data_IF_610422457003
#
_entry.id   IF_610422457003
#
_cell.length_a   1.000
_cell.length_b   1.000
_cell.length_c   1.000
_cell.angle_alpha   90.00
_cell.angle_beta   90.00
_cell.angle_gamma   90.00
#
_symmetry.space_group_name_H-M   'P 1'
#
loop_
_entity.id
_entity.type
_entity.pdbx_description
1 polymer ?
#
# COMPACT_ATOMS: atom_id res chain seq x y z
N UNK A 1 -0.32 -26.23 -29.80
CA UNK A 1 0.93 -26.02 -29.26
C UNK A 1 0.67 -24.47 -28.02
N UNK A 2 0.66 -23.83 -28.49
CA UNK A 2 0.37 -22.35 -28.00
C UNK A 2 -0.55 -22.55 -26.33
N UNK A 3 -1.16 -23.19 -25.90
CA UNK A 3 -1.35 -23.08 -24.74
C UNK A 3 -0.34 -23.98 -23.69
N UNK A 4 0.38 -24.24 -23.89
CA UNK A 4 1.79 -24.94 -22.76
C UNK A 4 2.32 -23.73 -22.32
N UNK A 5 2.98 -22.89 -23.61
CA UNK A 5 3.92 -21.87 -23.42
C UNK A 5 3.26 -20.58 -22.16
N UNK A 6 1.74 -20.32 -22.68
CA UNK A 6 1.87 -19.60 -21.34
C UNK A 6 1.86 -19.88 -20.02
N UNK A 7 1.56 -21.34 -19.74
CA UNK A 7 1.77 -21.77 -18.48
C UNK A 7 2.86 -21.63 -17.83
N UNK A 8 4.40 -21.84 -18.70
CA UNK A 8 5.38 -22.12 -18.77
C UNK A 8 5.50 -20.59 -18.02
N UNK A 9 5.22 -19.42 -18.91
CA UNK A 9 5.58 -17.94 -18.66
C UNK A 9 5.11 -17.15 -17.37
N UNK A 10 3.90 -17.69 -17.04
CA UNK A 10 3.07 -17.39 -15.69
C UNK A 10 3.58 -17.94 -14.99
N UNK A 11 4.52 -19.14 -14.66
CA UNK A 11 5.13 -19.70 -13.53
C UNK A 11 6.25 -19.15 -13.48
N UNK A 12 7.19 -18.83 -14.53
CA UNK A 12 8.27 -17.78 -14.63
C UNK A 12 8.25 -16.45 -14.16
N UNK A 13 7.18 -15.81 -14.54
CA UNK A 13 6.85 -14.43 -13.87
C UNK A 13 6.55 -14.92 -12.51
N UNK A 14 6.10 -15.51 -11.99
CA UNK A 14 5.56 -16.11 -10.56
C UNK A 14 6.65 -16.12 -9.81
N UNK A 15 7.31 -16.84 -10.40
CA UNK A 15 9.01 -17.15 -9.39
C UNK A 15 9.44 -15.49 -9.49
N UNK A 16 9.80 -14.60 -10.44
CA UNK A 16 10.33 -13.49 -10.01
C UNK A 16 9.44 -12.91 -9.32
N UNK A 17 8.24 -12.77 -8.97
CA UNK A 17 7.30 -11.72 -7.77
C UNK A 17 7.13 -12.64 -6.95
N UNK A 18 7.28 -13.73 -6.95
CA UNK A 18 6.74 -14.41 -5.51
C UNK A 18 7.39 -13.76 -3.51
N UNK A 19 8.73 -13.35 -4.31
CA UNK A 19 9.18 -12.83 -2.97
C UNK A 19 8.29 -11.31 -2.78
N UNK A 20 7.60 -10.65 -3.74
CA UNK A 20 6.87 -9.80 -3.10
C UNK A 20 5.12 -9.61 -2.77
N UNK A 21 5.17 -11.44 -3.09
CA UNK A 21 3.66 -11.39 -2.83
C UNK A 21 3.52 -13.02 -2.05
N UNK A 22 2.31 -12.21 -0.50
CA UNK A 22 2.51 -13.27 0.61
C UNK A 22 1.68 -14.72 0.20
N UNK A 23 1.60 -14.67 -1.21
CA UNK A 23 0.72 -15.88 -1.56
C UNK A 23 -0.93 -15.38 -2.00
N UNK A 24 -1.50 -16.78 -2.47
CA UNK A 24 -3.12 -16.32 -2.61
C UNK A 24 -4.17 -16.85 -1.89
N UNK A 25 -3.43 -17.11 -0.73
CA UNK A 25 -4.28 -17.74 0.12
C UNK A 25 -4.22 -16.73 1.72
N UNK A 26 -5.08 -16.81 2.67
CA UNK A 26 -5.58 -16.18 4.09
C UNK A 26 -4.27 -17.40 4.88
N UNK A 27 -4.09 -18.48 5.05
CA UNK A 27 -3.28 -19.24 5.54
C UNK A 27 -2.01 -18.42 4.74
N UNK A 28 -1.38 -18.14 3.46
CA UNK A 28 -0.27 -17.82 3.35
C UNK A 28 0.01 -16.01 3.73
N UNK A 29 -0.60 -15.50 3.73
CA UNK A 29 -0.49 -14.22 4.46
C UNK A 29 -0.08 -14.36 5.89
N UNK A 30 -1.24 -15.14 6.31
CA UNK A 30 -0.62 -15.73 7.89
C UNK A 30 0.74 -15.50 8.71
N UNK A 31 0.52 -16.96 7.56
CA UNK A 31 2.28 -17.14 7.59
C UNK A 31 3.51 -16.34 7.67
N UNK A 32 3.68 -15.48 6.65
CA UNK A 32 3.94 -14.30 6.29
C UNK A 32 4.17 -13.22 7.21
N UNK A 33 2.66 -12.51 8.24
CA UNK A 33 2.87 -11.70 8.91
C UNK A 33 3.03 -12.60 10.47
N UNK A 34 3.64 -13.54 10.82
CA UNK A 34 3.85 -14.53 12.02
C UNK A 34 5.68 -14.28 11.48
N UNK A 35 5.85 -14.49 10.90
CA UNK A 35 7.38 -14.41 10.55
C UNK A 35 8.19 -12.88 10.56
N UNK A 36 7.19 -12.25 10.58
CA UNK A 36 7.94 -10.66 10.49
C UNK A 36 7.30 -10.15 11.68
N UNK A 37 6.22 -10.76 12.62
CA UNK A 37 6.08 -10.19 14.43
C UNK A 37 7.22 -10.93 15.08
N UNK A 38 7.50 -12.14 14.39
CA UNK A 38 8.45 -12.97 15.51
C UNK A 38 10.17 -12.11 15.34
N UNK A 39 10.12 -10.87 14.30
CA UNK A 39 10.99 -10.21 13.93
C UNK A 39 10.69 -8.88 14.34
N UNK A 40 9.68 -8.62 15.61
CA UNK A 40 9.46 -7.18 16.01
C UNK A 40 8.96 -6.46 14.95
N UNK A 41 8.47 -6.67 13.42
CA UNK A 41 7.88 -6.59 12.54
C UNK A 41 6.62 -6.26 11.94
N UNK A 42 5.57 -5.13 12.25
CA UNK A 42 4.62 -5.37 12.02
C UNK A 42 3.79 -5.64 10.59
N UNK A 43 2.84 -5.81 10.11
CA UNK A 43 2.61 -5.80 9.11
C UNK A 43 1.70 -4.69 8.48
N UNK A 44 1.26 -4.23 7.82
CA UNK A 44 0.04 -3.73 6.62
C UNK A 44 -0.38 -4.75 5.53
N UNK A 45 -1.41 -5.31 5.50
CA UNK A 45 -1.58 -6.24 4.55
C UNK A 45 -2.69 -5.97 3.52
N UNK A 46 -2.83 -5.66 2.81
CA UNK A 46 -3.46 -5.70 1.43
C UNK A 46 -4.02 -6.77 0.62
N UNK A 47 -5.58 -6.89 0.27
CA UNK A 47 -5.72 -7.98 -0.48
C UNK A 47 -5.82 -7.86 -1.70
N UNK A 48 -4.97 -8.29 -2.75
CA UNK A 48 -4.93 -8.40 -4.15
C UNK A 48 -6.27 -9.07 -4.75
N UNK A 49 -7.52 -7.83 -5.62
CA UNK A 49 -8.51 -8.67 -6.29
C UNK A 49 -9.00 -7.10 -7.08
N UNK A 50 -10.12 -7.64 -8.00
CA UNK A 50 -9.76 -6.61 -9.08
C UNK A 50 -11.07 -5.76 -8.24
N UNK A 51 -11.30 -4.13 -8.82
CA UNK A 51 -12.42 -3.69 -8.60
C UNK A 51 -13.82 -4.25 -8.58
N UNK A 52 -14.53 -3.90 -7.51
CA UNK A 52 -15.80 -4.33 -7.35
C UNK A 52 -16.88 -3.97 -8.52
N UNK A 53 -17.25 -4.27 -9.32
CA UNK A 53 -18.10 -3.78 -10.50
C UNK A 53 -19.39 -4.52 -9.98
N UNK A 54 -19.68 -5.19 -9.17
CA UNK A 54 -20.97 -5.83 -8.58
C UNK A 54 -21.30 -5.96 -7.38
N UNK A 55 -22.50 -5.87 -6.54
CA UNK A 55 -22.57 -5.88 -5.52
C UNK A 55 -22.28 -6.80 -4.53
N UNK A 56 -22.11 -8.38 -5.70
CA UNK A 56 -21.56 -9.71 -5.08
C UNK A 56 -20.19 -9.64 -5.17
N UNK A 57 -19.50 -9.24 -5.48
CA UNK A 57 -17.94 -8.88 -5.57
C UNK A 57 -17.15 -7.55 -4.19
N UNK A 58 -18.05 -6.73 -4.22
CA UNK A 58 -18.51 -5.90 -3.09
C UNK A 58 -18.28 -6.81 -1.66
N UNK A 59 -19.44 -7.58 -1.73
CA UNK A 59 -20.05 -8.76 -0.55
C UNK A 59 -19.15 -9.49 -0.34
N UNK A 60 -18.08 -10.24 -1.43
CA UNK A 60 -17.18 -11.12 -1.37
C UNK A 60 -15.48 -10.13 -0.98
N UNK A 61 -15.71 -8.76 -0.69
CA UNK A 61 -14.77 -8.31 -0.30
C UNK A 61 -14.39 -8.11 0.73
N UNK A 62 -15.67 -7.42 1.47
CA UNK A 62 -16.81 -7.41 2.03
C UNK A 62 -15.80 -8.09 4.02
N UNK A 63 -16.57 -9.67 3.04
CA UNK A 63 -16.18 -11.01 3.78
C UNK A 63 -14.52 -10.99 4.01
N UNK A 64 -13.62 -11.38 2.81
CA UNK A 64 -12.76 -11.26 2.82
C UNK A 64 -11.53 -10.11 3.95
N UNK A 65 -12.12 -8.93 3.96
CA UNK A 65 -11.52 -8.36 4.63
C UNK A 65 -11.61 -8.62 5.87
N UNK A 66 -12.73 -8.74 6.70
CA UNK A 66 -13.61 -9.01 7.97
C UNK A 66 -12.92 -10.50 8.39
N UNK A 67 -13.00 -11.56 7.52
CA UNK A 67 -12.62 -12.59 7.62
C UNK A 67 -11.15 -12.98 8.43
N UNK A 68 -9.88 -12.07 7.26
CA UNK A 68 -8.60 -11.58 7.66
C UNK A 68 -8.51 -11.01 9.13
N UNK A 69 -9.53 -9.72 9.17
CA UNK A 69 -8.91 -9.01 10.43
C UNK A 69 -9.17 -10.17 12.07
N UNK A 70 -10.77 -10.84 11.89
CA UNK A 70 -10.85 -12.02 12.68
C UNK A 70 -9.34 -12.83 12.90
N UNK A 71 -8.97 -13.35 12.10
CA UNK A 71 -7.70 -14.70 12.44
C UNK A 71 -6.51 -13.50 12.89
N UNK A 72 -6.36 -12.27 12.27
CA UNK A 72 -5.17 -11.35 12.97
C UNK A 72 -5.33 -11.21 14.55
N UNK A 73 -6.78 -10.98 14.28
CA UNK A 73 -6.81 -10.80 15.98
C UNK A 73 -7.09 -12.04 17.06
N UNK A 74 -7.27 -13.16 16.31
CA UNK A 74 -7.36 -14.41 17.19
C UNK A 74 -6.25 -15.12 17.20
N UNK A 75 -5.17 -14.68 16.39
CA UNK A 75 -3.91 -14.99 16.16
C UNK A 75 -2.63 -14.35 17.48
N UNK A 76 -3.22 -13.05 17.58
CA UNK A 76 -2.22 -12.17 18.21
C UNK A 76 -1.56 -11.47 17.16
N UNK A 77 -1.83 -11.44 16.25
CA UNK A 77 -0.59 -10.80 14.86
C UNK A 77 -1.29 -9.39 14.96
N UNK A 78 0.42 -8.72 15.00
CA UNK A 78 0.41 -7.36 15.01
C UNK A 78 0.28 -6.86 13.33
N UNK A 79 -0.78 -6.72 13.21
CA UNK A 79 -0.89 -6.43 11.70
C UNK A 79 -1.96 -5.02 11.27
N UNK A 80 -2.24 -4.12 10.32
CA UNK A 80 -3.27 -3.87 10.14
C UNK A 80 -3.77 -3.57 8.42
N UNK A 81 -4.74 -3.09 7.92
CA UNK A 81 -5.17 -3.77 7.18
C UNK A 81 -5.52 -2.20 6.10
N UNK A 82 -4.97 -2.41 5.24
CA UNK A 82 -5.03 -1.38 4.01
C UNK A 82 -5.79 -1.88 2.82
N UNK A 83 -6.92 -0.58 2.43
CA UNK A 83 -8.03 -1.32 1.67
C UNK A 83 -8.11 -0.19 0.19
N UNK A 84 -8.72 -0.41 -1.05
CA UNK A 84 -9.20 0.18 -1.63
C UNK A 84 -10.58 0.44 -1.77
N UNK A 85 -10.53 1.67 -2.36
CA UNK A 85 -12.16 2.26 -2.56
C UNK A 85 -12.87 1.55 -3.18
N UNK A 86 -11.97 1.27 -4.55
CA UNK A 86 -12.58 0.60 -6.28
C UNK A 86 -12.79 -0.52 -5.59
N UNK A 87 -12.18 -1.36 -4.59
CA UNK A 87 -12.26 -2.43 -3.95
C UNK A 87 -14.14 -2.75 -3.50
N UNK A 88 -14.51 -1.69 -2.86
CA UNK A 88 -15.96 -1.26 -2.24
C UNK A 88 -17.02 -0.88 -3.05
N UNK A 89 -16.73 -1.01 -4.62
CA UNK A 89 -17.25 -0.48 -5.63
C UNK A 89 -17.68 0.96 -5.92
N UNK A 90 -16.76 2.06 -5.33
CA UNK A 90 -16.72 3.14 -5.19
C UNK A 90 -16.97 4.37 -6.42
N UNK A 91 -16.31 3.20 -7.77
CA UNK A 91 -16.37 4.06 -9.22
C UNK A 91 -17.52 3.91 -9.69
N UNK A 92 -18.35 2.90 -9.55
CA UNK A 92 -19.85 2.72 -9.74
C UNK A 92 -21.03 3.19 -8.62
N UNK A 93 -20.99 2.93 -7.18
CA UNK A 93 -22.09 3.63 -6.40
C UNK A 93 -20.96 3.69 -4.91
N UNK A 94 -21.13 5.30 -5.08
CA UNK A 94 -20.49 5.80 -4.13
C UNK A 94 -20.82 5.77 -2.36
N UNK A 95 -21.89 5.63 -2.51
CA UNK A 95 -23.15 5.42 -1.35
C UNK A 95 -22.93 4.34 -0.76
N UNK A 96 -22.92 2.90 -1.73
CA UNK A 96 -22.63 1.00 -1.60
C UNK A 96 -21.44 1.26 -0.82
N UNK A 97 -20.47 2.26 -1.82
CA UNK A 97 -18.91 1.73 -1.23
C UNK A 97 -18.65 2.45 0.37
N UNK A 98 -19.38 2.87 0.44
CA UNK A 98 -19.15 3.73 1.84
C UNK A 98 -19.92 2.83 3.18
N UNK A 99 -21.15 1.82 2.83
CA UNK A 99 -21.60 1.18 3.59
C UNK A 99 -20.88 -0.14 3.92
N UNK A 100 -20.35 -0.26 2.76
CA UNK A 100 -19.11 -1.72 2.70
C UNK A 100 -17.54 -1.20 3.39
N UNK A 101 -17.68 -0.01 3.38
CA UNK A 101 -16.56 0.40 4.49
C UNK A 101 -17.15 0.70 5.86
N UNK A 102 -18.16 1.02 6.12
CA UNK A 102 -18.75 0.78 7.44
C UNK A 102 -18.62 -0.68 8.05
N UNK A 103 -19.29 -1.44 7.53
CA UNK A 103 -19.14 -3.09 7.60
C UNK A 103 -17.63 -3.48 8.50
N UNK A 104 -16.88 -3.22 7.38
CA UNK A 104 -15.33 -3.48 7.37
C UNK A 104 -14.94 -2.68 9.10
N UNK A 105 -14.69 -1.36 9.03
CA UNK A 105 -14.64 -0.58 9.80
C UNK A 105 -15.41 -0.83 11.35
N UNK A 106 -16.39 -1.08 11.53
CA UNK A 106 -16.87 -1.74 12.29
C UNK A 106 -16.31 -3.19 12.94
N UNK A 107 -16.25 -4.04 12.16
CA UNK A 107 -15.06 -5.39 12.40
C UNK A 107 -13.94 -4.66 12.62
N UNK A 108 -13.25 -3.76 11.86
CA UNK A 108 -11.58 -3.37 12.25
C UNK A 108 -11.76 -3.23 13.75
N UNK A 109 -12.51 -2.44 14.32
CA UNK A 109 -12.92 -1.40 15.20
C UNK A 109 -13.10 -2.43 16.29
N UNK A 110 -13.82 -3.32 16.70
CA UNK A 110 -13.85 -4.58 17.30
C UNK A 110 -13.10 -4.91 17.60
N UNK A 111 -12.33 -5.69 16.73
CA UNK A 111 -10.58 -6.39 16.71
C UNK A 111 -9.03 -5.34 17.31
N UNK A 112 -9.95 -4.38 17.23
CA UNK A 112 -8.54 -3.39 17.66
C UNK A 112 -7.58 -3.45 16.10
N UNK A 113 -8.30 -3.66 14.89
CA UNK A 113 -7.35 -3.61 13.92
C UNK A 113 -7.36 -2.53 13.41
N UNK A 114 -6.16 -1.67 12.94
CA UNK A 114 -5.85 -0.01 12.07
C UNK A 114 -6.25 -0.63 10.45
N UNK A 115 -7.07 0.32 10.31
CA UNK A 115 -7.37 0.55 8.78
C UNK A 115 -6.45 1.15 8.07
N UNK A 116 -6.05 1.43 6.82
CA UNK A 116 -5.45 2.69 5.82
C UNK A 116 -6.23 2.35 4.68
N UNK A 117 -6.88 3.71 3.94
CA UNK A 117 -7.55 3.70 2.84
C UNK A 117 -6.07 4.42 1.78
N UNK A 118 -6.05 3.33 0.96
CA UNK A 118 -5.33 3.36 -0.19
C UNK A 118 -5.58 4.43 -1.35
N UNK A 119 -4.06 5.27 -1.58
CA UNK A 119 -4.55 6.03 -2.73
C UNK A 119 -4.70 5.81 -4.26
N UNK A 120 -5.57 5.94 -5.00
CA UNK A 120 -6.01 5.32 -6.03
C UNK A 120 -5.89 6.28 -7.36
N UNK A 121 -5.28 7.74 -7.49
CA UNK A 121 -5.24 8.01 -8.58
C UNK A 121 -5.63 9.15 -8.21
N UNK A 122 -6.14 10.47 -9.31
CA UNK A 122 -6.64 11.25 -8.85
C UNK A 122 -8.04 11.71 -8.99
N UNK A 123 -8.58 10.59 -9.69
CA UNK A 123 -10.02 10.23 -9.32
C UNK A 123 -10.76 10.36 -8.04
N UNK A 124 -9.58 9.30 -7.27
CA UNK A 124 -10.39 9.05 -6.17
C UNK A 124 -9.76 9.29 -4.97
N UNK A 125 -8.44 10.69 -5.48
CA UNK A 125 -7.76 10.85 -4.27
C UNK A 125 -8.21 12.27 -3.55
N UNK A 126 -9.40 12.98 -3.79
CA UNK A 126 -10.25 13.95 -3.71
C UNK A 126 -11.20 13.20 -2.28
N UNK A 127 -11.71 12.82 -3.22
CA UNK A 127 -12.51 11.62 -2.42
C UNK A 127 -12.25 11.37 -1.19
N UNK A 128 -10.95 10.57 -1.21
CA UNK A 128 -10.18 9.92 -0.25
C UNK A 128 -10.74 10.54 1.22
N UNK A 129 -9.98 11.46 1.18
CA UNK A 129 -9.79 12.51 2.42
C UNK A 129 -11.57 12.87 2.78
N UNK A 130 -12.34 13.03 2.14
CA UNK A 130 -14.46 12.97 2.50
C UNK A 130 -14.77 11.94 3.14
N UNK A 131 -14.44 10.81 2.83
CA UNK A 131 -14.02 9.27 3.46
C UNK A 131 -14.00 9.37 4.66
N UNK A 132 -12.31 9.68 4.65
CA UNK A 132 -12.38 9.53 5.87
C UNK A 132 -12.47 10.29 7.08
N UNK A 133 -12.78 12.04 6.83
CA UNK A 133 -13.53 12.45 7.60
C UNK A 133 -14.90 11.86 8.21
N UNK A 134 -15.38 11.21 7.71
CA UNK A 134 -16.70 10.55 8.23
C UNK A 134 -16.40 9.40 9.72
N UNK A 135 -15.16 8.88 9.63
CA UNK A 135 -14.87 8.40 11.09
C UNK A 135 -13.72 8.92 11.85
N UNK A 136 -13.19 10.15 11.81
CA UNK A 136 -12.50 11.00 12.53
C UNK A 136 -13.27 10.98 14.23
N UNK A 137 -11.77 10.91 14.97
CA UNK A 137 -12.32 10.24 16.31
C UNK A 137 -13.17 9.38 16.53
N UNK A 138 -13.87 8.20 15.69
CA UNK A 138 -14.94 7.27 15.91
C UNK A 138 -13.84 6.04 15.84
N UNK A 139 -13.25 6.01 14.23
CA UNK A 139 -12.25 4.83 14.35
C UNK A 139 -11.00 4.98 13.93
N UNK A 140 -10.10 3.40 14.24
CA UNK A 140 -8.97 3.98 14.08
C UNK A 140 -8.38 3.36 12.75
N UNK A 141 -8.38 5.05 11.78
CA UNK A 141 -8.15 4.71 10.08
C UNK A 141 -7.35 5.82 9.64
N UNK A 142 -6.30 5.56 9.03
CA UNK A 142 -5.17 6.09 8.24
C UNK A 142 -5.67 6.69 6.91
N UNK A 143 -4.90 7.35 6.13
CA UNK A 143 -5.15 7.40 5.21
C UNK A 143 -3.70 7.66 4.24
N UNK A 144 -3.36 7.00 2.89
CA UNK A 144 -2.08 7.44 2.03
C UNK A 144 -2.14 8.59 1.23
N UNK A 145 -0.85 9.56 1.52
CA UNK A 145 -0.97 10.70 1.20
C UNK A 145 0.19 10.40 -0.37
N UNK A 146 -0.03 10.82 -1.64
CA UNK A 146 1.15 10.87 -2.11
C UNK A 146 1.74 11.58 -2.11
N UNK A 147 2.87 11.85 -2.40
CA UNK A 147 4.02 12.99 -2.91
C UNK A 147 3.99 13.95 -3.65
N UNK A 148 3.06 13.63 -5.00
CA UNK A 148 2.55 14.05 -6.23
C UNK A 148 1.31 14.92 -5.58
N UNK A 149 0.61 14.38 -5.12
CA UNK A 149 -0.58 15.34 -4.41
C UNK A 149 -0.18 16.39 -3.90
N UNK A 150 0.65 16.53 -2.67
CA UNK A 150 1.54 17.13 -2.21
C UNK A 150 2.19 18.26 -2.88
N UNK A 151 2.81 17.98 -3.83
CA UNK A 151 3.83 18.64 -4.61
C UNK A 151 2.85 19.48 -5.65
N UNK A 152 1.69 18.84 -6.29
CA UNK A 152 0.61 19.43 -7.39
C UNK A 152 0.43 20.38 -6.68
N UNK A 153 -0.86 19.86 -5.47
CA UNK A 153 -1.83 20.67 -5.56
C UNK A 153 -1.73 21.79 -3.98
N UNK A 154 -0.64 21.20 -3.39
CA UNK A 154 -0.17 21.71 -2.38
C UNK A 154 1.19 22.64 -2.20
N UNK A 155 2.31 23.49 -3.40
CA UNK A 155 3.02 23.98 -3.94
C UNK A 155 3.91 23.07 -2.78
N UNK A 156 3.94 21.83 -2.16
CA UNK A 156 4.82 21.37 -1.40
C UNK A 156 4.72 21.19 0.43
N UNK A 157 3.71 21.59 0.29
CA UNK A 157 3.27 21.95 1.80
C UNK A 157 1.85 20.76 2.24
N UNK A 158 1.57 20.11 3.19
CA UNK A 158 0.85 19.06 3.75
C UNK A 158 -0.44 20.43 3.69
N UNK A 159 -1.33 20.03 3.23
CA UNK A 159 -3.16 20.62 3.18
C UNK A 159 -3.12 20.90 5.30
N UNK A 160 -4.00 21.83 4.81
CA UNK A 160 -4.09 22.32 7.14
C UNK A 160 -5.54 21.28 7.29
N UNK A 161 -6.41 20.73 6.50
CA UNK A 161 -6.95 19.61 6.51
C UNK A 161 -6.99 18.44 7.29
N UNK A 162 -5.09 17.73 6.91
CA UNK A 162 -5.06 16.76 6.81
C UNK A 162 -4.35 16.81 8.23
N UNK A 163 -4.08 17.82 8.88
CA UNK A 163 -2.99 18.48 10.43
C UNK A 163 -4.45 17.79 11.75
N UNK A 164 -5.71 17.59 11.36
CA UNK A 164 -6.40 16.83 12.19
C UNK A 164 -6.17 15.21 12.25
N UNK A 165 -5.70 14.75 11.37
CA UNK A 165 -5.40 13.83 11.66
C UNK A 165 -4.08 12.90 12.48
N UNK A 166 -4.75 12.31 13.20
CA UNK A 166 -3.46 11.35 13.99
C UNK A 166 -2.43 10.37 13.30
N UNK A 167 -2.63 10.23 12.40
CA UNK A 167 -1.75 9.74 11.30
C UNK A 167 -1.85 9.42 10.01
N UNK A 168 -0.49 9.87 9.53
CA UNK A 168 -0.67 9.97 7.52
C UNK A 168 0.02 8.76 7.08
N UNK A 169 0.17 8.17 6.08
CA UNK A 169 1.00 7.72 5.38
C UNK A 169 1.38 8.48 4.02
N UNK A 170 2.36 8.81 4.15
CA UNK A 170 3.74 9.21 2.84
C UNK A 170 3.95 8.63 2.07
N UNK A 171 3.52 8.55 0.60
CA UNK A 171 4.12 7.12 -0.08
C UNK A 171 4.34 7.66 -1.49
N UNK A 172 5.67 7.77 -2.11
CA UNK A 172 6.25 8.00 -3.21
C UNK A 172 5.23 7.86 -3.97
N UNK A 173 5.73 8.39 -5.31
CA UNK A 173 4.46 8.17 -6.27
C UNK A 173 4.91 7.38 -7.40
N UNK A 174 5.85 6.26 -7.41
CA UNK A 174 6.39 5.56 -8.00
C UNK A 174 5.67 4.35 -7.85
N UNK A 175 4.82 3.95 -6.65
CA UNK A 175 4.11 2.81 -6.17
C UNK A 175 2.60 2.93 -6.61
N UNK A 176 1.99 4.12 -6.77
CA UNK A 176 0.38 4.09 -6.84
C UNK A 176 -0.11 4.28 -8.44
N UNK A 177 -0.15 3.20 -8.66
CA UNK A 177 -1.60 2.48 -9.98
C UNK A 177 -1.93 1.17 -10.25
N UNK A 178 -2.73 0.50 -10.48
CA UNK A 178 -3.06 -0.65 -10.95
C UNK A 178 -3.18 -0.13 -12.08
N UNK A 179 -3.74 0.79 -12.87
CA UNK A 179 -4.28 1.35 -13.71
C UNK A 179 -2.80 1.78 -14.72
N UNK A 180 -2.71 0.46 -15.86
CA UNK A 180 -1.75 0.63 -16.61
C UNK A 180 -0.91 1.43 -17.71
N UNK A 181 -1.37 3.40 -16.92
CA UNK A 181 -0.50 4.10 -17.84
C UNK A 181 0.57 4.98 -17.51
N UNK A 182 0.79 4.79 -16.20
CA UNK A 182 1.85 5.34 -15.78
C UNK A 182 3.51 5.38 -16.73
N UNK A 183 3.53 6.08 -17.56
CA UNK A 183 5.34 5.63 -18.16
C UNK A 183 6.06 5.83 -17.04
N UNK A 184 6.80 4.79 -16.62
CA UNK A 184 8.31 5.13 -15.87
C UNK A 184 9.23 5.65 -16.61
N UNK A 185 9.21 6.58 -16.76
CA UNK A 185 10.29 7.50 -17.00
C UNK A 185 11.31 7.37 -15.59
N UNK A 186 12.57 7.15 -16.13
CA UNK A 186 13.62 7.59 -14.77
C UNK A 186 13.42 9.20 -14.67
N UNK A 187 12.74 8.55 -13.44
CA UNK A 187 12.83 10.66 -13.47
C UNK A 187 14.26 11.44 -12.93
N UNK A 188 14.48 12.23 -13.89
CA UNK A 188 15.47 13.09 -13.71
C UNK A 188 15.88 12.95 -12.12
N UNK A 189 17.19 13.40 -12.04
CA UNK A 189 17.70 13.26 -10.59
C UNK A 189 17.25 15.25 -9.96
N UNK A 190 17.18 15.52 -10.86
CA UNK A 190 16.27 17.14 -10.09
C UNK A 190 14.85 16.66 -9.35
N UNK A 191 14.12 15.61 -10.29
CA UNK A 191 12.51 15.70 -9.35
C UNK A 191 12.87 14.27 -8.14
N UNK A 192 14.10 13.57 -7.85
CA UNK A 192 14.49 12.84 -6.67
C UNK A 192 14.78 13.92 -5.78
N UNK A 193 15.21 14.85 -6.15
CA UNK A 193 15.54 16.03 -5.08
C UNK A 193 14.61 17.02 -4.52
N UNK A 194 13.72 17.12 -5.54
CA UNK A 194 12.65 17.73 -5.39
C UNK A 194 11.78 16.70 -4.29
N UNK A 195 11.73 15.34 -4.62
CA UNK A 195 11.12 14.61 -3.76
C UNK A 195 11.17 14.53 -2.53
N UNK A 196 12.89 14.35 -2.18
CA UNK A 196 13.54 14.67 -1.08
C UNK A 196 12.88 16.08 -0.09
N UNK A 197 13.02 16.81 -0.61
CA UNK A 197 12.77 17.88 -0.01
C UNK A 197 11.19 18.11 0.79
N UNK A 198 10.24 17.67 -0.39
CA UNK A 198 9.16 17.61 0.37
C UNK A 198 9.15 16.71 1.57
N UNK A 199 9.42 15.57 1.44
CA UNK A 199 9.65 14.50 2.63
C UNK A 199 10.07 15.25 3.40
N UNK A 200 10.75 15.66 3.56
CA UNK A 200 11.61 16.79 4.90
C UNK A 200 10.32 17.85 5.22
N UNK A 201 10.04 18.55 4.49
CA UNK A 201 9.05 19.51 4.87
C UNK A 201 7.72 18.76 5.19
N UNK A 202 7.07 17.71 4.74
CA UNK A 202 6.24 17.41 5.30
C UNK A 202 6.04 16.51 6.53
N UNK A 203 7.55 15.78 7.11
CA UNK A 203 8.51 14.83 8.28
C UNK A 203 8.11 15.81 9.34
N UNK A 204 8.70 17.40 8.93
CA UNK A 204 8.74 18.38 10.12
C UNK A 204 7.47 18.61 10.48
N UNK A 205 6.66 19.14 9.87
CA UNK A 205 5.38 19.77 9.98
C UNK A 205 3.98 19.20 10.47
N UNK A 206 4.27 18.05 9.90
CA UNK A 206 3.46 16.62 10.82
C UNK A 206 4.15 16.35 12.23
N UNK A 207 4.93 16.18 11.99
CA UNK A 207 5.67 15.93 13.63
C UNK A 207 5.82 17.45 14.42
N UNK A 208 5.55 18.97 14.18
CA UNK A 208 5.41 19.44 15.06
C UNK A 208 3.83 19.63 15.35
N UNK A 209 3.08 18.84 14.42
CA UNK A 209 1.57 18.61 14.91
C UNK A 209 1.34 17.15 15.86
N UNK A 210 2.04 16.49 16.06
CA UNK A 210 2.24 15.57 17.18
C UNK A 210 1.69 14.49 16.29
N UNK A 211 1.39 14.56 14.55
CA UNK A 211 1.20 13.91 13.84
C UNK A 211 1.84 12.33 13.65
N UNK A 212 1.40 11.31 13.93
CA UNK A 212 2.62 10.27 13.45
C UNK A 212 2.39 9.70 12.34
N UNK A 213 3.46 9.46 11.40
CA UNK A 213 3.73 9.21 9.60
C UNK A 213 4.24 7.96 9.62
N UNK A 214 4.09 7.52 8.77
CA UNK A 214 4.62 6.33 7.66
C UNK A 214 5.19 6.60 6.67
N UNK A 215 5.83 6.52 6.50
CA UNK A 215 6.81 6.74 5.19
C UNK A 215 6.86 5.26 4.51
N UNK A 216 6.16 5.33 3.21
CA UNK A 216 6.27 4.44 2.77
C UNK A 216 6.99 4.27 1.16
N UNK A 217 8.29 3.68 1.00
CA UNK A 217 8.69 3.93 -0.56
C UNK A 217 9.54 2.78 -0.41
N UNK A 218 9.98 2.53 -2.04
CA UNK A 218 10.95 1.10 -2.36
C UNK A 218 12.10 1.70 -2.72
N UNK A 219 12.52 3.16 -2.72
CA UNK A 219 13.78 3.64 -2.63
C UNK A 219 14.24 3.66 -1.70
N UNK A 220 15.72 2.96 -1.81
CA UNK A 220 16.74 2.19 -0.41
C UNK A 220 17.49 3.97 -0.08
N UNK A 221 17.80 4.32 -1.10
CA UNK A 221 18.65 5.72 -0.98
C UNK A 221 17.98 6.73 -0.44
N UNK A 222 16.97 7.11 -0.94
CA UNK A 222 15.90 7.52 -0.26
C UNK A 222 15.60 7.69 1.34
N UNK A 223 15.14 6.45 1.29
CA UNK A 223 14.73 5.82 2.93
C UNK A 223 16.13 6.18 3.75
N UNK A 224 17.27 5.42 3.40
CA UNK A 224 18.70 5.53 4.49
C UNK A 224 18.80 7.00 4.92
N UNK A 225 18.38 7.57 3.69
CA UNK A 225 19.18 9.02 3.95
C UNK A 225 18.02 10.15 4.81
N UNK A 226 16.54 9.87 4.58
CA UNK A 226 15.25 9.77 5.32
C UNK A 226 15.34 9.74 6.88
N UNK A 227 15.57 8.11 7.11
CA UNK A 227 16.50 7.77 8.87
C UNK A 227 17.30 8.26 9.28
N UNK A 228 18.47 8.65 8.76
CA UNK A 228 19.45 9.60 9.13
C UNK A 228 18.94 10.98 9.22
N UNK A 229 18.74 11.68 8.19
CA UNK A 229 18.15 13.15 8.65
C UNK A 229 16.74 13.22 9.38
N UNK A 230 15.92 12.49 9.84
CA UNK A 230 14.58 12.52 10.51
C UNK A 230 14.86 11.59 11.47
N UNK A 231 16.24 12.15 12.44
CA UNK A 231 16.53 11.21 13.71
C UNK A 231 16.04 12.34 14.72
N UNK A 232 15.93 13.57 14.86
CA UNK A 232 15.21 14.37 15.57
C UNK A 232 13.71 14.45 15.94
N UNK A 233 13.08 13.66 14.42
CA UNK A 233 11.40 13.11 14.56
C UNK A 233 11.31 11.47 14.97
N UNK A 234 12.08 11.06 14.91
CA UNK A 234 11.98 9.49 15.00
C UNK A 234 11.03 8.83 16.08
N UNK A 235 10.17 9.41 17.35
CA UNK A 235 9.07 9.19 17.86
C UNK A 235 8.25 9.45 17.32
N UNK A 236 7.71 9.87 16.15
CA UNK A 236 6.53 10.71 15.02
C UNK A 236 7.08 9.58 13.63
N UNK A 237 7.63 8.73 13.56
CA UNK A 237 8.34 8.56 12.42
C UNK A 237 8.10 6.81 12.86
N UNK A 238 7.51 6.01 11.66
CA UNK A 238 7.51 4.45 11.12
C UNK A 238 7.94 4.28 9.68
N UNK A 239 8.90 3.58 9.70
CA UNK A 239 9.30 3.47 7.96
C UNK A 239 8.62 1.94 7.60
N UNK A 240 8.11 1.64 6.33
CA UNK A 240 7.08 0.98 5.31
C UNK A 240 7.85 0.59 4.17
N UNK A 241 8.07 -0.78 4.22
CA UNK A 241 8.80 -1.17 3.09
C UNK A 241 8.11 -2.47 2.07
N UNK A 242 8.04 -2.81 0.81
CA UNK A 242 7.27 -3.26 0.39
C UNK A 242 8.16 -4.96 0.53
N UNK A 243 7.21 -6.03 0.80
CA UNK A 243 7.42 -7.58 0.97
C UNK A 243 8.54 -7.32 0.16
N UNK A 244 9.71 -8.52 0.47
CA UNK A 244 10.61 -8.45 -0.69
C UNK A 244 11.75 -7.55 -0.84
N UNK A 245 11.77 -6.82 -0.38
CA UNK A 245 12.76 -5.74 0.01
C UNK A 245 14.10 -6.28 0.41
N UNK A 246 15.47 -5.43 0.03
CA UNK A 246 16.37 -5.87 0.20
C UNK A 246 16.50 -6.20 1.75
N UNK A 247 17.10 -7.93 1.59
CA UNK A 247 16.93 -8.26 3.07
C UNK A 247 18.29 -8.00 3.77
N UNK A 248 19.81 -7.28 3.07
CA UNK A 248 20.48 -6.82 3.81
C UNK A 248 20.28 -4.78 4.11
N UNK A 249 19.78 -4.66 3.37
CA UNK A 249 18.92 -3.37 3.56
C UNK A 249 18.02 -3.16 4.65
N UNK A 250 17.22 -4.55 4.90
CA UNK A 250 15.94 -4.27 5.59
C UNK A 250 16.61 -4.58 7.15
N UNK A 251 17.58 -5.35 7.26
CA UNK A 251 18.53 -5.75 8.22
C UNK A 251 19.37 -5.02 9.12
N UNK A 252 19.87 -3.73 8.19
CA UNK A 252 20.04 -2.56 8.59
C UNK A 252 19.52 -1.44 9.15
N UNK A 253 18.28 -1.41 8.41
CA UNK A 253 17.20 -0.61 8.90
C UNK A 253 16.35 -1.11 10.67
N UNK A 254 16.62 -2.42 10.79
CA UNK A 254 15.82 -3.49 12.16
C UNK A 254 16.88 -3.00 12.81
N UNK A 255 18.26 -2.80 12.91
CA UNK A 255 19.54 -2.54 14.02
C UNK A 255 19.46 -1.05 13.88
N UNK A 256 19.00 -0.01 13.22
CA UNK A 256 18.69 1.27 13.79
C UNK A 256 17.70 1.80 15.08
N UNK A 257 17.15 0.82 15.44
CA UNK A 257 15.73 0.88 16.56
C UNK A 257 14.77 2.12 15.89
N UNK A 258 14.27 2.18 14.52
CA UNK A 258 13.38 2.69 13.84
C UNK A 258 11.80 1.42 14.03
N UNK A 259 10.83 2.20 14.16
CA UNK A 259 9.41 1.89 14.30
C UNK A 259 9.70 0.81 12.20
N UNK A 260 9.34 -0.12 11.96
CA UNK A 260 9.53 -0.80 11.00
C UNK A 260 7.59 -1.29 10.41
N UNK A 261 7.39 -1.53 9.37
CA UNK A 261 6.52 -2.19 8.96
C UNK A 261 6.89 -2.58 7.47
N UNK A 262 5.93 -3.76 7.63
CA UNK A 262 6.06 -4.36 5.86
C UNK A 262 4.95 -4.31 5.29
N UNK A 263 4.44 -3.65 4.06
CA UNK A 263 3.43 -3.77 3.24
C UNK A 263 3.75 -5.44 2.57
N UNK A 264 2.29 -6.04 3.07
CA UNK A 264 2.06 -7.50 2.20
C UNK A 264 1.02 -7.28 1.84
N UNK A 265 1.20 -7.76 0.28
CA UNK A 265 0.34 -7.62 -0.78
C UNK A 265 -0.09 -9.56 -0.72
N UNK A 266 -1.31 -10.05 -0.63
CA UNK A 266 -1.52 -11.15 -1.19
C UNK A 266 -3.17 -11.34 -1.72
N UNK A 267 -3.45 -12.38 -2.79
CA UNK A 267 -4.78 -12.44 -2.90
C UNK A 267 -4.41 -13.52 -4.66
N UNK A 268 -5.55 -13.60 -5.61
CA UNK A 268 -5.44 -14.58 -6.53
C UNK A 268 -5.20 -13.14 -7.75
N UNK A 269 -5.49 -12.03 -7.73
CA UNK A 269 -5.05 -11.09 -8.75
C UNK A 269 -3.81 -10.48 -8.32
N UNK A 270 -3.12 -11.26 -8.34
CA UNK A 270 -1.73 -10.73 -8.29
C UNK A 270 -0.81 -10.20 -8.92
N UNK A 271 -1.48 -10.58 -10.66
CA UNK A 271 -0.47 -10.12 -11.69
C UNK A 271 -0.47 -8.73 -12.01
N UNK A 272 -1.42 -8.09 -11.85
CA UNK A 272 -1.55 -6.10 -12.19
C UNK A 272 -0.59 -6.09 -10.88
N UNK A 273 -0.30 -6.42 -9.66
CA UNK A 273 0.23 -6.21 -8.78
C UNK A 273 1.58 -5.84 -9.18
N UNK A 274 2.30 -7.50 -9.65
CA UNK A 274 3.17 -8.22 -9.31
C UNK A 274 3.89 -7.01 -11.42
N UNK A 275 2.97 -6.69 -11.76
CA UNK A 275 3.79 -5.82 -13.33
C UNK A 275 4.02 -4.42 -12.77
N UNK A 276 3.11 -4.05 -12.04
CA UNK A 276 3.61 -2.18 -11.55
C UNK A 276 4.85 -2.36 -10.70
N UNK A 277 5.02 -3.75 -9.50
CA UNK A 277 6.54 -3.74 -9.29
C UNK A 277 7.51 -4.35 -9.86
N UNK A 278 7.57 -4.90 -11.05
CA UNK A 278 8.67 -5.41 -12.17
C UNK A 278 9.10 -4.08 -12.53
N UNK A 279 8.40 -2.82 -13.24
CA UNK A 279 8.53 -2.06 -14.12
C UNK A 279 9.77 -1.36 -13.68
N UNK A 280 10.46 -1.67 -12.74
CA UNK A 280 11.67 -1.15 -12.67
C UNK A 280 12.57 -1.90 -13.29
N UNK A 281 12.60 -2.48 -14.52
CA UNK A 281 13.58 -3.45 -14.78
C UNK A 281 13.30 -4.34 -15.99
N UNK A 282 14.42 -4.45 -16.86
CA UNK A 282 14.02 -5.42 -18.26
C UNK A 282 13.01 -6.76 -18.53
N UNK A 283 12.42 -6.94 -17.15
CA UNK A 283 11.30 -7.67 -16.82
C UNK A 283 9.96 -7.29 -17.16
N UNK A 284 9.83 -5.52 -17.53
CA UNK A 284 8.88 -5.13 -17.68
C UNK A 284 8.48 -5.72 -19.58
N UNK A 285 9.05 -6.07 -19.92
CA UNK A 285 8.54 -6.37 -21.30
C UNK A 285 8.02 -7.64 -21.45
N UNK A 286 8.71 -8.76 -20.53
CA UNK A 286 8.64 -9.84 -20.43
C UNK A 286 7.01 -10.02 -19.72
N UNK A 287 6.72 -9.49 -18.88
CA UNK A 287 5.36 -9.21 -17.94
C UNK A 287 4.21 -8.62 -18.92
N UNK A 288 4.50 -7.77 -19.78
CA UNK A 288 3.68 -7.31 -20.61
C UNK A 288 3.17 -8.28 -22.13
N UNK A 289 4.36 -8.81 -22.63
CA UNK A 289 3.86 -9.99 -23.63
C UNK A 289 3.11 -11.41 -22.87
N UNK A 290 3.24 -10.98 -21.67
CA UNK A 290 2.33 -12.27 -21.01
C UNK A 290 0.77 -11.88 -21.19
N UNK A 291 0.46 -10.79 -20.79
CA UNK A 291 -0.31 -9.76 -20.82
C UNK A 291 -1.19 -9.55 -21.78
N UNK A 292 -0.39 -9.39 -22.72
CA UNK A 292 -1.10 -8.67 -24.75
C UNK A 292 -1.63 -10.18 -25.16
N UNK A 293 -0.89 -11.31 -24.50
CA UNK A 293 -1.40 -12.56 -24.96
C UNK A 293 -2.55 -13.23 -24.42
N UNK A 294 -3.09 -12.67 -23.19
CA UNK A 294 -4.10 -13.04 -22.46
C UNK A 294 -5.44 -12.33 -23.16
N UNK A 295 -5.21 -10.85 -23.88
CA UNK A 295 -5.68 -10.10 -24.04
C UNK A 295 -6.32 -10.33 -25.60
N UNK A 296 -5.43 -11.08 -26.30
CA UNK A 296 -5.76 -11.39 -28.20
C UNK A 296 -7.24 -12.91 -28.41
N UNK A 297 -7.30 -13.57 -27.44
CA UNK A 297 -7.86 -14.34 -27.51
C UNK A 297 -9.67 -14.28 -27.69
N UNK A 298 -10.39 -13.63 -28.38
CA UNK A 298 -11.23 -13.83 -28.54
C UNK A 298 -11.81 -15.03 -29.40
#
# INVERSE_FOLDING_TARGET
>A
MASNDHGLIKRLVFKLVKKHIAGSTTASVIRTVKQLNEKNVSATVTFLNENAETPLKVRYNINSYSEIIRQFSRLNLNAEISLRLSQLGYLYNKEQAVSALDEIASVADRYKTKLWLESEGSIVQGNIFDVRDRYDGTKDMGVEVPLDYVSKYTNGSIPQSLLSYKEIKLMSTSSSTPSGKQKSIDKPQKQKKDQESIYHKCIAKLAENDIQTTIFSHDEKMLSKLMEDSKSYKKHLRFEVPLGYNRKRFGMMLKSNQKMSVYVAYGKDWIPYAINKLTEGRIRDIAKAVLDGETGGK
#
